data_IF_869298671484
#
_entry.id   IF_869298671484
#
_cell.length_a   1.000
_cell.length_b   1.000
_cell.length_c   1.000
_cell.angle_alpha   90.00
_cell.angle_beta   90.00
_cell.angle_gamma   90.00
#
_symmetry.space_group_name_H-M   'P 1'
#
loop_
_entity.id
_entity.type
_entity.pdbx_description
1 polymer ?
#
# COMPACT_ATOMS: atom_id res chain seq x y z
N UNK A 1 -0.19 15.26 -16.52
CA UNK A 1 -1.10 14.16 -17.34
C UNK A 1 -1.78 13.06 -16.10
N UNK A 2 -2.94 13.87 -16.32
CA UNK A 2 -3.71 13.07 -15.22
C UNK A 2 -4.27 11.53 -16.20
N UNK A 3 -3.69 10.10 -15.67
CA UNK A 3 -4.52 9.18 -16.40
C UNK A 3 -5.57 9.11 -15.82
N UNK A 4 -6.92 8.52 -16.57
CA UNK A 4 -8.19 7.82 -16.34
C UNK A 4 -7.62 6.41 -15.84
N UNK A 5 -8.33 6.28 -14.62
CA UNK A 5 -8.04 4.54 -14.41
C UNK A 5 -8.36 3.48 -15.49
N UNK A 6 -9.19 4.13 -16.17
CA UNK A 6 -9.49 2.62 -17.14
C UNK A 6 -8.18 2.44 -18.24
N UNK A 7 -7.28 3.80 -18.41
CA UNK A 7 -6.13 3.94 -19.37
C UNK A 7 -5.33 2.80 -18.35
N UNK A 8 -4.93 2.90 -16.76
CA UNK A 8 -4.11 2.00 -16.65
C UNK A 8 -4.16 0.25 -16.65
N UNK A 9 -5.29 0.39 -16.47
CA UNK A 9 -6.64 -0.45 -15.72
C UNK A 9 -6.64 -1.67 -17.47
N UNK A 10 -6.47 -1.18 -18.49
CA UNK A 10 -7.03 -1.65 -19.89
C UNK A 10 -5.66 -0.79 -20.86
N UNK A 11 -4.63 -0.80 -20.42
CA UNK A 11 -3.04 -0.91 -21.10
C UNK A 11 -2.67 -2.35 -20.92
N UNK A 12 -2.82 -3.30 -21.84
CA UNK A 12 -1.80 -4.51 -21.80
C UNK A 12 -0.52 -4.37 -21.70
N UNK A 13 -0.16 -4.63 -20.49
CA UNK A 13 1.21 -5.08 -19.62
C UNK A 13 1.57 -5.93 -21.16
N UNK A 14 2.03 -5.70 -22.19
CA UNK A 14 2.88 -6.72 -22.91
C UNK A 14 4.17 -6.86 -22.52
N UNK A 15 4.69 -8.09 -22.79
CA UNK A 15 5.68 -8.81 -21.97
C UNK A 15 6.92 -8.04 -22.09
N UNK A 16 6.84 -7.26 -23.51
CA UNK A 16 8.21 -6.60 -23.39
C UNK A 16 8.07 -5.00 -22.85
N UNK A 17 7.12 -4.76 -22.47
CA UNK A 17 7.08 -3.40 -21.69
C UNK A 17 7.35 -3.76 -19.92
N UNK A 18 7.18 -5.07 -19.38
CA UNK A 18 7.78 -5.07 -17.94
C UNK A 18 9.08 -5.62 -17.39
N UNK A 19 9.52 -4.30 -17.72
CA UNK A 19 11.42 -4.62 -17.61
C UNK A 19 11.59 -4.43 -15.81
N UNK A 20 12.54 -5.78 -15.67
CA UNK A 20 13.53 -5.72 -14.47
C UNK A 20 14.08 -4.49 -13.94
N UNK A 21 14.02 -3.79 -12.93
CA UNK A 21 14.96 -2.76 -12.54
C UNK A 21 14.34 -1.68 -13.15
N UNK A 22 13.02 -1.46 -13.17
CA UNK A 22 12.10 -0.42 -13.79
C UNK A 22 12.51 0.93 -12.62
N UNK A 23 12.78 0.81 -11.26
CA UNK A 23 12.47 2.06 -10.71
C UNK A 23 14.06 2.69 -10.10
N UNK A 24 14.65 2.90 -11.36
CA UNK A 24 16.21 3.56 -11.12
C UNK A 24 17.08 2.47 -10.37
N UNK A 25 16.84 1.80 -9.42
CA UNK A 25 17.76 1.06 -8.70
C UNK A 25 17.50 -0.61 -8.54
N UNK A 26 18.05 -1.78 -8.20
CA UNK A 26 17.42 -2.74 -7.70
C UNK A 26 16.70 -2.67 -6.72
N UNK A 27 17.15 -2.35 -5.51
CA UNK A 27 16.45 -2.09 -4.11
C UNK A 27 15.60 -1.38 -4.16
N UNK A 28 14.85 -0.04 -5.06
CA UNK A 28 14.15 0.62 -5.20
C UNK A 28 12.59 0.00 -6.19
N UNK A 29 13.72 -1.21 -7.14
CA UNK A 29 12.73 -1.97 -7.72
C UNK A 29 11.94 -2.77 -6.70
N UNK A 30 12.80 -3.82 -6.05
CA UNK A 30 11.89 -4.89 -5.08
C UNK A 30 11.19 -4.44 -3.86
N UNK A 31 11.63 -3.07 -3.54
CA UNK A 31 10.73 -2.25 -2.17
C UNK A 31 9.44 -2.24 -3.36
N UNK A 32 9.14 -1.68 -4.77
CA UNK A 32 7.64 -1.50 -4.82
C UNK A 32 7.14 -3.03 -5.60
N UNK A 33 8.16 -3.56 -6.16
CA UNK A 33 7.57 -5.11 -6.27
C UNK A 33 6.93 -5.74 -5.30
N UNK A 34 7.55 -6.00 -3.73
CA UNK A 34 7.24 -6.39 -2.87
C UNK A 34 5.79 -6.06 -2.41
N UNK A 35 5.82 -4.37 -2.34
CA UNK A 35 4.50 -4.09 -1.89
C UNK A 35 3.63 -4.69 -3.23
N UNK A 36 3.82 -4.67 -4.18
CA UNK A 36 2.30 -5.00 -5.28
C UNK A 36 2.01 -6.25 -4.47
N UNK A 37 2.89 -7.37 -4.13
CA UNK A 37 2.34 -8.66 -3.26
C UNK A 37 1.46 -8.56 -2.27
N UNK A 38 1.91 -7.49 -1.62
CA UNK A 38 0.80 -7.20 -0.72
C UNK A 38 -0.69 -6.22 -0.88
N UNK A 39 -0.55 -5.66 -1.33
CA UNK A 39 -1.97 -4.64 -1.71
C UNK A 39 -2.79 -5.72 -2.18
N UNK A 40 -2.85 -6.58 -3.09
CA UNK A 40 -3.92 -7.31 -3.13
C UNK A 40 -5.44 -7.62 -2.13
N UNK A 41 -4.65 -8.90 -1.61
CA UNK A 41 -4.90 -9.13 -0.50
C UNK A 41 -5.28 -7.75 0.81
N UNK A 42 -4.47 -6.78 0.70
CA UNK A 42 -4.47 -5.81 1.97
C UNK A 42 -6.14 -4.88 2.09
N UNK A 43 -5.74 -4.42 0.51
CA UNK A 43 -7.11 -3.64 -0.22
C UNK A 43 -8.65 -4.95 0.38
N UNK A 44 -8.30 -6.29 -0.40
CA UNK A 44 -9.49 -6.74 -0.08
C UNK A 44 -10.10 -6.56 1.43
N UNK A 45 -9.08 -6.81 2.29
CA UNK A 45 -9.20 -6.60 3.65
C UNK A 45 -9.77 -5.37 4.25
N UNK A 46 -9.39 -4.21 3.50
CA UNK A 46 -9.35 -3.38 3.47
C UNK A 46 -11.27 -2.93 3.14
N UNK A 47 -11.47 -2.93 2.22
CA UNK A 47 -12.79 -2.87 1.22
C UNK A 47 -13.56 -3.26 2.57
N UNK A 48 -13.74 -4.98 2.62
CA UNK A 48 -14.60 -5.26 3.47
C UNK A 48 -14.82 -4.44 4.74
N UNK A 49 -13.63 -4.26 5.18
CA UNK A 49 -14.04 -3.46 6.38
C UNK A 49 -14.20 -2.11 6.74
N UNK A 50 -14.14 -1.31 5.54
CA UNK A 50 -15.27 0.12 5.10
C UNK A 50 -16.16 -0.59 4.97
N UNK A 51 -17.12 -1.70 3.91
CA UNK A 51 -18.13 -1.60 3.44
C UNK A 51 -18.52 -2.12 5.06
N UNK A 52 -18.50 -2.66 6.04
CA UNK A 52 -19.28 -3.15 7.32
C UNK A 52 -19.12 -2.27 7.92
N UNK A 53 -18.56 -1.46 8.36
CA UNK A 53 -18.06 -0.40 9.24
C UNK A 53 -19.14 0.92 8.69
N UNK A 54 -19.19 1.07 7.25
CA UNK A 54 -19.96 1.94 6.89
C UNK A 54 -21.36 2.19 7.06
N UNK A 55 -21.59 0.70 7.16
CA UNK A 55 -23.30 0.09 7.03
C UNK A 55 -23.78 0.27 8.70
N UNK A 56 -23.06 0.56 9.41
CA UNK A 56 -23.28 1.76 10.61
C UNK A 56 -23.55 2.75 10.35
N UNK A 57 -23.44 3.24 9.68
CA UNK A 57 -23.57 4.62 9.61
C UNK A 57 -24.70 4.74 8.97
N UNK A 58 -25.66 6.35 8.92
CA UNK A 58 -26.75 6.61 7.98
C UNK A 58 -26.09 6.62 6.44
N UNK A 59 -27.26 6.03 5.66
CA UNK A 59 -26.53 5.89 4.27
C UNK A 59 -26.85 7.07 3.62
N UNK A 60 -27.12 8.19 3.83
CA UNK A 60 -27.27 9.68 3.31
C UNK A 60 -26.32 10.48 3.83
N UNK A 61 -25.32 9.87 4.73
CA UNK A 61 -24.32 10.78 5.04
C UNK A 61 -23.25 10.59 4.04
N UNK A 62 -22.46 11.82 4.28
CA UNK A 62 -21.31 11.90 3.44
C UNK A 62 -20.19 11.10 3.91
N UNK A 63 -19.52 10.74 4.63
CA UNK A 63 -18.52 9.48 5.29
C UNK A 63 -19.32 8.48 4.19
N UNK A 64 -20.41 7.98 4.43
CA UNK A 64 -21.01 6.22 4.02
C UNK A 64 -20.44 6.86 2.17
N UNK A 65 -21.03 7.67 1.54
CA UNK A 65 -21.04 8.13 0.27
C UNK A 65 -19.10 8.07 0.08
N UNK A 66 -18.28 8.84 0.99
CA UNK A 66 -16.85 8.78 1.11
C UNK A 66 -16.43 7.27 0.47
N UNK A 67 -17.06 6.68 1.87
CA UNK A 67 -16.62 4.77 1.79
C UNK A 67 -17.05 4.61 0.54
N UNK A 68 -18.12 4.64 -0.53
CA UNK A 68 -18.13 4.01 -1.11
C UNK A 68 -17.63 3.86 -2.19
N UNK A 69 -17.18 5.75 -2.17
CA UNK A 69 -16.19 5.75 -3.52
C UNK A 69 -14.82 5.42 -3.39
N UNK A 70 -14.67 5.29 -2.26
CA UNK A 70 -12.97 4.38 -1.75
C UNK A 70 -13.30 3.26 -2.28
N UNK A 71 -14.21 2.42 -1.70
CA UNK A 71 -14.48 1.39 -1.95
C UNK A 71 -13.98 0.91 -3.42
N UNK A 72 -14.70 1.65 -4.14
CA UNK A 72 -14.53 1.34 -5.64
C UNK A 72 -13.30 1.86 -6.10
N UNK A 73 -12.44 2.95 -5.93
CA UNK A 73 -11.05 3.33 -6.12
C UNK A 73 -10.18 2.04 -5.65
N UNK A 74 -10.43 1.07 -4.32
CA UNK A 74 -9.56 -0.02 -4.43
C UNK A 74 -9.47 -1.35 -4.85
N UNK A 75 -11.19 -1.41 -5.86
CA UNK A 75 -11.66 -2.56 -5.99
C UNK A 75 -10.61 -2.69 -7.82
N UNK A 76 -10.33 -0.97 -8.09
CA UNK A 76 -9.75 -0.74 -9.21
C UNK A 76 -8.12 -1.10 -9.11
N UNK A 77 -7.66 -1.21 -7.76
CA UNK A 77 -6.23 -0.74 -7.52
C UNK A 77 -5.79 -2.41 -7.29
N UNK A 78 -6.74 -2.97 -6.60
CA UNK A 78 -6.81 -4.63 -6.45
C UNK A 78 -6.76 -5.50 -7.63
N UNK A 79 -7.13 -4.88 -8.67
CA UNK A 79 -7.38 -5.64 -9.91
C UNK A 79 -5.98 -5.19 -11.02
N UNK A 80 -5.90 -3.96 -10.49
CA UNK A 80 -4.39 -3.43 -11.47
C UNK A 80 -2.99 -4.06 -10.52
N UNK A 81 -3.02 -4.11 -9.72
CA UNK A 81 -1.72 -5.13 -8.64
C UNK A 81 -1.71 -6.37 -8.87
N UNK A 82 -3.38 -6.98 -9.02
CA UNK A 82 -2.83 -9.05 -9.35
C UNK A 82 -2.45 -8.72 -11.23
N UNK A 83 -2.91 -7.81 -11.83
CA UNK A 83 -2.24 -8.07 -13.27
C UNK A 83 -0.81 -7.65 -13.05
N UNK A 84 -0.14 -6.75 -12.33
CA UNK A 84 1.25 -6.33 -11.79
C UNK A 84 1.63 -7.81 -11.32
N UNK A 85 1.48 -8.68 -10.21
CA UNK A 85 1.58 -9.70 -9.50
C UNK A 85 1.98 -10.67 -10.54
N UNK A 86 0.96 -11.01 -11.66
CA UNK A 86 1.10 -11.61 -12.72
C UNK A 86 2.23 -11.79 -13.79
N UNK A 87 2.91 -10.27 -14.03
CA UNK A 87 3.96 -10.19 -14.49
C UNK A 87 5.25 -10.25 -13.97
N UNK A 88 5.31 -10.73 -12.49
CA UNK A 88 6.31 -10.72 -11.80
C UNK A 88 6.21 -12.25 -11.67
N UNK A 89 4.87 -12.48 -11.59
CA UNK A 89 5.16 -14.56 -11.48
C UNK A 89 5.76 -14.81 -13.08
N UNK A 90 5.28 -14.04 -14.35
CA UNK A 90 6.10 -14.64 -15.00
C UNK A 90 7.66 -14.29 -15.39
N UNK A 91 8.43 -13.27 -14.55
CA UNK A 91 9.53 -13.50 -14.67
C UNK A 91 10.19 -14.05 -13.48
N UNK A 92 9.37 -15.31 -12.83
CA UNK A 92 9.40 -16.61 -12.24
C UNK A 92 10.03 -16.31 -10.42
N UNK A 93 9.57 -15.12 -10.33
CA UNK A 93 8.68 -15.17 -8.74
C UNK A 93 8.22 -15.51 -8.24
N UNK A 94 7.80 -16.23 -6.70
CA UNK A 94 6.84 -17.09 -6.77
C UNK A 94 5.46 -15.99 -5.71
N UNK A 95 5.10 -15.34 -6.93
CA UNK A 95 4.61 -13.93 -6.17
C UNK A 95 2.78 -14.72 -5.56
N UNK A 96 2.37 -15.87 -6.41
CA UNK A 96 1.03 -16.78 -6.21
C UNK A 96 1.01 -17.08 -5.16
N UNK A 97 2.11 -17.93 -4.58
CA UNK A 97 2.36 -18.64 -2.87
C UNK A 97 2.36 -17.51 -2.07
N UNK A 98 2.92 -16.24 -2.17
CA UNK A 98 3.19 -14.89 -1.25
C UNK A 98 1.73 -14.90 -1.29
N UNK A 99 1.13 -14.28 -2.60
CA UNK A 99 -0.18 -13.71 -2.10
C UNK A 99 -0.99 -14.45 -1.51
N UNK A 100 -1.56 -15.94 -2.00
CA UNK A 100 -2.30 -16.97 -0.56
C UNK A 100 -1.84 -17.16 0.53
N UNK A 101 -0.65 -16.86 0.84
CA UNK A 101 -0.39 -16.59 2.28
C UNK A 101 -0.62 -15.29 2.99
N UNK A 102 -0.65 -14.72 2.19
CA UNK A 102 -1.11 -13.21 3.06
C UNK A 102 -3.03 -13.36 3.04
N UNK A 103 -3.59 -13.75 1.69
CA UNK A 103 -4.96 -13.82 1.90
C UNK A 103 -5.49 -14.77 3.08
N UNK A 104 -4.81 -15.84 3.99
CA UNK A 104 -5.20 -16.61 4.74
C UNK A 104 -5.20 -16.23 5.63
N UNK A 105 -3.76 -15.44 5.84
CA UNK A 105 -3.52 -14.78 7.59
C UNK A 105 -4.63 -13.38 7.15
N UNK A 106 -4.93 -12.39 6.27
CA UNK A 106 -5.54 -12.05 6.92
C UNK A 106 -7.05 -12.17 6.87
N UNK A 107 -7.48 -13.46 6.74
CA UNK A 107 -8.81 -13.92 6.75
C UNK A 107 -8.83 -15.06 8.13
N UNK A 108 -7.83 -14.91 8.51
CA UNK A 108 -7.64 -15.63 9.69
C UNK A 108 -8.06 -14.53 10.73
N UNK A 109 -7.17 -13.43 10.42
CA UNK A 109 -7.53 -12.57 11.56
C UNK A 109 -8.85 -11.87 11.35
N UNK A 110 -9.40 -11.66 10.02
CA UNK A 110 -10.99 -11.23 10.30
C UNK A 110 -12.16 -12.10 10.88
N UNK A 111 -11.69 -13.14 10.29
CA UNK A 111 -12.39 -14.13 11.62
C UNK A 111 -12.63 -14.26 12.92
N UNK A 112 -11.83 -13.88 13.48
CA UNK A 112 -11.36 -13.50 14.91
C UNK A 112 -11.47 -12.84 15.66
N UNK A 113 -11.19 -11.71 14.70
CA UNK A 113 -11.33 -10.15 15.50
C UNK A 113 -12.66 -9.38 15.57
N UNK A 114 -13.24 -8.34 16.33
CA UNK A 114 -14.01 -7.49 15.97
C UNK A 114 -13.86 -6.36 15.06
N UNK A 115 -14.73 -5.91 14.54
CA UNK A 115 -15.09 -5.16 13.51
C UNK A 115 -14.29 -3.83 13.67
N UNK A 116 -14.12 -3.53 15.14
CA UNK A 116 -13.34 -2.54 15.79
C UNK A 116 -12.12 -2.53 15.46
N UNK A 117 -11.41 -3.59 15.93
CA UNK A 117 -9.77 -3.84 15.57
C UNK A 117 -10.29 -3.76 14.70
N UNK A 118 -10.56 -4.68 13.42
CA UNK A 118 -10.36 -5.15 11.73
C UNK A 118 -9.94 -3.43 11.36
N UNK A 119 -11.02 -2.99 11.93
CA UNK A 119 -11.00 -0.95 11.25
C UNK A 119 -9.38 -0.48 12.00
N UNK A 120 -9.61 -0.17 12.89
CA UNK A 120 -8.03 -0.16 13.87
C UNK A 120 -6.79 -0.50 12.52
N UNK A 121 -6.49 -1.74 12.80
CA UNK A 121 -6.00 -2.15 11.35
C UNK A 121 -6.02 -1.82 9.92
N UNK A 122 -7.17 -1.47 9.10
CA UNK A 122 -7.65 -1.11 8.23
C UNK A 122 -7.19 0.04 7.99
N UNK A 123 -7.36 1.35 8.95
CA UNK A 123 -6.87 2.71 9.00
C UNK A 123 -5.57 2.75 9.26
N UNK A 124 -4.73 1.56 9.97
CA UNK A 124 -3.38 1.97 10.03
C UNK A 124 -2.72 1.03 8.36
N UNK A 125 -2.86 0.63 7.99
CA UNK A 125 -2.50 0.04 6.34
C UNK A 125 -2.59 1.33 5.39
N UNK A 126 -4.29 1.80 5.40
CA UNK A 126 -4.22 3.27 4.41
C UNK A 126 -3.11 4.45 5.18
N UNK A 127 -2.82 4.65 6.05
CA UNK A 127 -2.07 5.32 6.87
C UNK A 127 -0.08 4.88 6.66
N UNK A 128 0.03 3.81 6.51
CA UNK A 128 1.48 3.20 6.23
C UNK A 128 1.90 3.85 4.70
N UNK A 129 0.49 3.33 3.87
CA UNK A 129 0.76 3.09 2.50
C UNK A 129 0.49 4.92 2.31
N UNK A 130 -0.21 5.34 2.73
CA UNK A 130 -0.01 7.03 2.25
C UNK A 130 0.78 7.83 2.32
N UNK A 131 1.68 7.75 3.92
CA UNK A 131 2.62 8.20 4.01
C UNK A 131 3.86 7.31 2.80
N UNK A 132 3.72 6.32 2.57
CA UNK A 132 5.05 5.98 1.32
C UNK A 132 4.59 6.73 0.21
N UNK A 133 3.21 6.53 -0.52
CA UNK A 133 2.97 7.11 -1.38
C UNK A 133 3.11 8.67 -1.86
N UNK A 134 2.73 9.62 -0.32
CA UNK A 134 3.27 11.23 -0.31
C UNK A 134 4.79 11.03 0.04
N UNK A 135 5.73 10.37 -0.11
CA UNK A 135 7.27 9.93 -0.17
C UNK A 135 7.50 9.88 -1.30
N UNK A 136 7.05 8.89 -2.13
CA UNK A 136 7.04 8.21 -3.25
C UNK A 136 6.95 9.43 -4.72
N UNK A 137 5.43 10.19 -4.15
CA UNK A 137 5.34 11.45 -5.28
C UNK A 137 6.21 12.54 -5.25
N UNK A 138 7.42 12.62 -4.19
CA UNK A 138 8.30 13.96 -4.27
C UNK A 138 8.63 13.49 -5.17
N UNK A 139 9.49 15.40 -5.79
CA UNK A 139 10.74 15.24 -6.08
C UNK A 139 11.74 14.86 -5.72
N UNK A 140 12.40 14.10 -6.87
CA UNK A 140 13.41 13.17 -5.72
C UNK A 140 13.01 11.77 -4.93
N UNK A 141 11.67 11.66 -4.68
CA UNK A 141 10.66 10.64 -4.04
C UNK A 141 11.60 9.45 -4.27
N UNK A 142 10.95 8.55 -3.97
CA UNK A 142 10.82 6.63 -3.97
C UNK A 142 10.49 6.26 -5.73
N UNK A 143 9.53 6.83 -6.21
CA UNK A 143 9.19 6.66 -7.67
C UNK A 143 10.06 7.06 -8.83
N UNK A 144 10.63 6.54 -9.57
CA UNK A 144 11.26 7.35 -10.50
C UNK A 144 10.40 8.18 -11.46
N UNK A 145 11.43 8.92 -11.87
CA UNK A 145 10.74 10.34 -13.05
C UNK A 145 10.10 9.09 -14.44
N UNK A 146 11.04 8.72 -14.66
CA UNK A 146 10.97 7.87 -15.83
C UNK A 146 10.02 7.09 -15.99
N UNK A 147 9.30 6.99 -17.53
CA UNK A 147 8.08 6.92 -17.37
C UNK A 147 7.87 5.28 -17.79
N UNK A 148 7.53 4.20 -17.42
CA UNK A 148 7.18 3.19 -18.04
C UNK A 148 6.03 2.60 -16.94
N UNK A 149 5.02 1.48 -17.67
CA UNK A 149 3.96 0.71 -17.30
C UNK A 149 3.55 0.95 -15.61
N UNK A 150 5.30 0.41 -15.16
CA UNK A 150 4.63 0.23 -13.70
C UNK A 150 4.95 1.87 -13.24
N UNK A 151 5.38 2.55 -13.54
CA UNK A 151 5.77 4.27 -13.12
C UNK A 151 4.26 4.84 -13.24
N UNK A 152 3.62 4.43 -14.07
CA UNK A 152 2.39 4.54 -14.44
C UNK A 152 1.65 4.50 -13.43
N UNK A 153 1.31 3.26 -13.09
CA UNK A 153 0.47 2.25 -12.31
C UNK A 153 0.83 2.51 -10.72
N UNK A 154 2.01 2.76 -10.36
CA UNK A 154 2.18 3.11 -9.09
C UNK A 154 1.98 5.02 -8.70
N UNK A 155 2.19 5.61 -9.75
CA UNK A 155 1.91 7.33 -9.56
C UNK A 155 0.20 7.11 -9.46
N UNK A 156 -0.33 6.49 -10.03
CA UNK A 156 -1.94 6.30 -10.04
C UNK A 156 -2.15 6.34 -8.62
N UNK A 157 -1.93 4.71 -8.27
CA UNK A 157 -1.85 4.65 -6.80
C UNK A 157 -1.79 4.78 -6.28
N UNK A 158 -0.39 5.61 -6.20
CA UNK A 158 0.02 6.68 -4.71
C UNK A 158 -0.72 8.04 -4.49
N UNK A 159 -1.66 8.51 -5.98
CA UNK A 159 -2.17 9.78 -5.91
C UNK A 159 -3.72 9.66 -5.21
N UNK A 160 -3.95 8.50 -5.49
CA UNK A 160 -5.48 8.29 -4.61
C UNK A 160 -5.29 7.51 -3.32
N UNK A 161 -4.02 7.16 -2.71
CA UNK A 161 -4.14 6.58 -1.47
C UNK A 161 -3.91 7.84 -0.23
N UNK A 162 -3.14 8.79 -0.79
CA UNK A 162 -3.14 10.01 -0.07
C UNK A 162 -4.61 10.68 0.79
N UNK A 163 -5.79 10.37 -0.15
CA UNK A 163 -6.83 10.99 0.20
C UNK A 163 -7.60 9.51 0.75
N UNK A 164 -7.29 7.72 0.29
CA UNK A 164 -7.36 6.99 1.05
C UNK A 164 -7.38 7.41 2.82
N UNK A 165 -6.72 7.57 3.25
CA UNK A 165 -6.13 7.83 4.69
C UNK A 165 -7.22 8.82 5.38
N UNK A 166 -7.92 9.33 5.16
CA UNK A 166 -8.97 10.05 5.46
C UNK A 166 -10.22 9.38 5.79
N UNK A 167 -10.77 8.90 5.02
CA UNK A 167 -11.98 7.72 4.93
C UNK A 167 -11.88 6.78 6.05
N UNK A 168 -10.68 6.33 6.23
CA UNK A 168 -10.54 5.20 7.38
C UNK A 168 -10.58 5.79 8.60
N UNK A 169 -9.78 7.03 8.78
CA UNK A 169 -9.34 7.95 9.88
C UNK A 169 -10.82 8.48 10.09
N UNK A 170 -11.85 8.80 9.12
CA UNK A 170 -13.24 9.66 10.27
C UNK A 170 -13.98 8.34 10.39
N UNK A 171 -13.73 7.14 9.92
CA UNK A 171 -14.52 5.61 10.10
C UNK A 171 -14.12 5.58 12.12
N UNK A 172 -13.11 5.82 12.19
CA UNK A 172 -12.09 5.49 12.99
C UNK A 172 -13.03 6.27 14.02
N UNK A 173 -12.98 7.72 13.79
CA UNK A 173 -14.03 8.68 15.21
C UNK A 173 -15.25 8.55 14.93
N UNK A 174 -16.10 8.11 13.66
CA UNK A 174 -17.75 8.14 13.72
C UNK A 174 -17.89 7.05 14.53
N UNK A 175 -17.20 5.76 14.93
CA UNK A 175 -17.50 4.87 15.56
C UNK A 175 -16.60 4.40 16.69
N UNK A 176 -16.07 5.76 17.19
CA UNK A 176 -15.96 5.71 18.56
C UNK A 176 -14.70 5.25 18.59
N UNK A 177 -13.88 4.37 18.02
CA UNK A 177 -12.56 3.55 18.33
C UNK A 177 -11.00 4.36 18.87
N UNK A 178 -11.26 3.79 20.50
CA UNK A 178 -10.21 4.01 21.22
C UNK A 178 -8.89 4.25 21.15
N UNK A 179 -8.19 5.38 21.53
CA UNK A 179 -6.69 5.58 20.95
C UNK A 179 -5.74 4.25 20.99
N UNK A 180 -6.44 3.67 22.38
CA UNK A 180 -5.25 2.58 22.46
C UNK A 180 -5.20 1.52 21.66
N UNK A 181 -6.43 1.29 20.71
CA UNK A 181 -6.47 0.61 19.92
C UNK A 181 -5.84 0.66 18.77
N UNK A 182 -6.27 1.85 18.18
CA UNK A 182 -5.17 2.91 16.97
C UNK A 182 -4.39 2.40 16.68
N UNK A 183 -3.48 3.02 18.10
CA UNK A 183 -1.79 2.70 18.36
C UNK A 183 -1.38 1.51 17.98
N UNK A 184 -2.23 0.84 18.80
CA UNK A 184 -2.04 -1.10 18.95
C UNK A 184 -2.03 -1.50 17.40
N UNK A 185 -2.73 -1.19 17.01
CA UNK A 185 -3.34 -2.07 15.43
C UNK A 185 -2.17 -1.45 14.31
N UNK A 186 -2.03 -0.19 15.42
CA UNK A 186 -0.74 0.59 14.03
C UNK A 186 0.78 0.09 14.53
N UNK A 187 0.56 -0.26 15.01
CA UNK A 187 2.21 -0.88 15.68
C UNK A 187 2.42 -2.44 15.26
N UNK A 188 1.06 -3.29 15.46
CA UNK A 188 0.92 -3.92 14.76
C UNK A 188 0.75 -4.34 13.27
N UNK A 189 -0.07 -3.39 12.19
CA UNK A 189 -0.01 -3.90 11.01
C UNK A 189 1.38 -2.76 10.55
N UNK A 190 2.15 -1.92 11.10
CA UNK A 190 3.96 -1.62 10.76
C UNK A 190 4.54 -3.00 10.85
N UNK A 191 4.91 -3.51 11.27
CA UNK A 191 5.97 -4.72 12.06
C UNK A 191 5.02 -5.39 10.91
N UNK A 192 4.07 -6.21 10.68
CA UNK A 192 3.50 -7.18 9.90
C UNK A 192 4.09 -6.60 8.06
N UNK A 193 3.49 -5.55 7.93
CA UNK A 193 4.11 -4.65 6.63
C UNK A 193 5.18 -4.98 6.73
N UNK A 194 6.44 -4.21 7.34
CA UNK A 194 7.96 -4.27 7.26
C UNK A 194 8.64 -5.56 7.17
N UNK A 195 7.78 -6.73 7.94
CA UNK A 195 8.18 -7.96 7.93
C UNK A 195 8.08 -8.71 6.58
N UNK A 196 6.55 -8.49 5.80
CA UNK A 196 6.13 -9.29 4.52
C UNK A 196 7.32 -8.55 3.65
N UNK A 197 7.67 -6.92 3.45
CA UNK A 197 8.02 -6.33 2.38
C UNK A 197 9.58 -6.63 2.68
N UNK A 198 10.09 -6.92 3.63
CA UNK A 198 11.95 -7.11 3.91
C UNK A 198 11.74 -9.01 3.70
N UNK A 199 10.88 -9.53 3.67
CA UNK A 199 10.55 -11.01 3.27
C UNK A 199 10.54 -10.86 1.66
N UNK A 200 9.88 -10.46 0.91
CA UNK A 200 10.03 -10.51 -0.58
C UNK A 200 10.28 -9.85 -0.95
N UNK A 201 11.20 -8.49 -0.60
CA UNK A 201 12.55 -7.94 -1.29
C UNK A 201 13.66 -8.92 -1.40
N UNK A 202 13.96 -9.28 0.18
CA UNK A 202 15.14 -10.79 0.22
C UNK A 202 14.64 -11.65 -0.56
N UNK A 203 13.62 -11.88 -1.14
CA UNK A 203 13.42 -13.51 -1.67
C UNK A 203 13.75 -12.86 -2.92
N UNK A 204 12.78 -11.88 -4.10
CA UNK A 204 13.73 -11.33 -5.12
C UNK A 204 14.62 -11.23 -5.98
N UNK A 205 16.21 -10.09 -4.40
CA UNK A 205 17.02 -9.99 -4.63
C UNK A 205 18.09 -11.04 -4.77
N UNK A 206 17.32 -12.86 -3.84
CA UNK A 206 18.54 -13.59 -3.98
C UNK A 206 17.96 -14.16 -5.12
N UNK A 207 16.73 -14.26 -5.96
CA UNK A 207 16.48 -15.11 -7.05
C UNK A 207 17.08 -14.11 -7.94
N UNK A 208 17.39 -13.23 -8.26
CA UNK A 208 17.93 -12.33 -9.37
C UNK A 208 19.34 -11.96 -9.48
N UNK A 209 19.95 -12.45 -7.93
CA UNK A 209 21.33 -12.94 -7.79
C UNK A 209 21.97 -13.78 -8.33
N UNK A 210 20.89 -15.33 -7.64
CA UNK A 210 21.04 -16.63 -8.36
C UNK A 210 21.19 -16.53 -9.70
N UNK A 211 20.21 -16.05 -10.73
CA UNK A 211 20.03 -15.91 -11.91
C UNK A 211 21.24 -14.70 -12.42
N UNK A 212 21.89 -14.21 -11.76
CA UNK A 212 23.19 -13.33 -12.46
C UNK A 212 22.18 -12.09 -13.07
N UNK A 213 21.23 -11.74 -12.92
CA UNK A 213 20.35 -10.53 -13.49
C UNK A 213 21.17 -9.16 -12.21
N UNK A 214 21.53 -9.41 -10.93
CA UNK A 214 22.50 -8.31 -10.58
C UNK A 214 23.45 -8.91 -10.03
N UNK A 215 24.01 -8.45 -9.21
CA UNK A 215 25.54 -9.02 -8.33
C UNK A 215 24.67 -8.32 -7.02
N UNK A 216 25.47 -9.29 -6.02
CA UNK A 216 24.96 -8.99 -4.57
C UNK A 216 26.09 -7.67 -4.28
N UNK A 217 26.61 -7.51 -5.07
CA UNK A 217 27.69 -6.00 -4.71
C UNK A 217 26.80 -4.49 -4.87
N UNK A 218 26.19 -5.24 -6.76
CA UNK A 218 25.41 -3.83 -6.87
C UNK A 218 24.04 -3.59 -5.72
N UNK A 219 23.27 -4.70 -5.33
CA UNK A 219 22.18 -4.51 -4.25
C UNK A 219 22.95 -4.02 -3.18
N UNK A 220 23.99 -4.18 -2.46
CA UNK A 220 24.34 -3.74 -1.62
C UNK A 220 25.00 -2.09 -1.66
N UNK A 221 25.30 -1.91 -2.72
CA UNK A 221 25.73 -0.52 -3.16
C UNK A 221 24.56 0.38 -3.31
N UNK A 222 22.96 -0.65 -3.98
CA UNK A 222 22.11 0.48 -3.89
C UNK A 222 21.26 0.59 -2.71
N UNK A 223 21.12 -0.75 -1.63
CA UNK A 223 21.04 0.35 -0.54
C UNK A 223 21.62 0.92 0.29
N UNK A 224 22.95 0.84 0.22
CA UNK A 224 23.86 2.08 0.92
C UNK A 224 23.17 3.62 0.48
N UNK A 225 23.50 3.43 -0.89
CA UNK A 225 22.63 4.38 -1.78
C UNK A 225 21.49 4.68 -1.36
N UNK A 226 20.41 4.13 -0.66
CA UNK A 226 18.75 4.44 -0.54
C UNK A 226 18.91 4.86 0.58
N UNK A 227 19.70 4.29 1.84
CA UNK A 227 19.82 4.71 3.07
C UNK A 227 20.39 6.08 3.41
N UNK A 228 21.89 6.18 2.51
CA UNK A 228 22.90 7.84 2.77
C UNK A 228 22.01 8.64 1.66
N UNK A 229 21.63 8.72 1.01
CA UNK A 229 21.01 9.82 -0.64
C UNK A 229 19.58 10.09 -0.20
N UNK A 230 18.76 8.85 0.25
CA UNK A 230 17.52 9.04 0.90
C UNK A 230 16.96 9.32 2.28
N UNK A 231 17.92 10.21 3.30
CA UNK A 231 17.42 10.07 4.30
C UNK A 231 16.92 10.78 4.71
N UNK A 232 16.64 11.99 3.64
CA UNK A 232 15.45 13.24 3.84
C UNK A 232 14.07 11.84 3.65
N UNK A 233 14.20 11.70 2.75
CA UNK A 233 12.95 10.97 2.36
C UNK A 233 12.44 9.55 3.58
N UNK A 234 13.47 8.74 3.81
CA UNK A 234 13.19 8.35 5.11
C UNK A 234 12.87 9.06 6.11
N UNK A 235 13.71 10.19 6.64
CA UNK A 235 13.12 10.79 7.69
C UNK A 235 11.14 11.65 7.55
N UNK A 236 11.41 11.54 6.23
CA UNK A 236 9.66 12.06 6.11
C UNK A 236 8.94 11.05 6.39
N UNK A 237 9.36 9.95 5.78
CA UNK A 237 8.21 8.71 6.16
C UNK A 237 8.31 8.96 8.10
N UNK A 238 9.36 8.65 9.04
CA UNK A 238 9.65 8.45 9.95
C UNK A 238 8.51 9.50 10.14
N UNK A 239 8.42 10.67 9.83
CA UNK A 239 7.92 11.90 10.69
C UNK A 239 5.87 11.79 10.71
N UNK A 240 5.75 11.06 9.40
CA UNK A 240 4.47 10.77 8.93
C UNK A 240 3.68 9.70 9.78
N UNK A 241 4.67 8.86 9.79
CA UNK A 241 4.38 7.70 10.67
C UNK A 241 4.16 7.82 12.04
N UNK A 242 5.01 8.64 12.70
CA UNK A 242 5.43 9.54 13.62
C UNK A 242 3.68 10.33 14.24
N UNK A 243 3.00 10.71 13.02
CA UNK A 243 2.01 11.61 12.87
C UNK A 243 0.98 10.45 13.56
N UNK A 244 0.88 9.61 13.29
CA UNK A 244 -0.58 8.70 13.41
C UNK A 244 -0.85 8.65 15.11
N UNK A 245 0.58 8.69 15.79
CA UNK A 245 0.10 8.92 17.53
C UNK A 245 -0.13 10.27 17.87
N UNK A 246 -0.59 10.79 17.70
CA UNK A 246 -1.20 12.37 17.42
C UNK A 246 -2.33 12.42 17.60
N UNK A 247 -3.45 12.97 18.50
CA UNK A 247 -4.58 12.92 18.51
C UNK A 247 -5.30 13.00 17.43
N UNK A 248 -6.21 12.51 17.17
CA UNK A 248 -7.72 13.07 15.55
C UNK A 248 -7.98 14.03 16.23
N UNK A 249 -8.05 15.15 15.49
CA UNK A 249 -8.46 16.29 15.34
C UNK A 249 -10.04 16.02 15.37
N UNK A 250 -10.82 16.68 16.48
CA UNK A 250 -12.36 16.33 16.11
C UNK A 250 -12.90 17.44 14.91
N UNK A 251 -13.17 16.57 14.37
CA UNK A 251 -14.10 17.36 13.17
C UNK A 251 -14.80 18.00 13.52
N UNK A 252 -14.63 18.99 13.25
CA UNK A 252 -16.11 20.08 13.14
C UNK A 252 -16.56 20.11 12.26
N UNK A 253 -18.20 19.45 12.58
CA UNK A 253 -19.46 19.04 11.55
C UNK A 253 -18.70 19.17 10.56
N UNK A 254 -18.65 17.28 10.12
CA UNK A 254 -19.66 16.41 8.65
C UNK A 254 -20.53 15.67 9.44
N UNK A 255 -22.06 16.37 9.05
CA UNK A 255 -22.86 15.98 9.80
C UNK A 255 -23.38 14.55 9.88
N UNK A 256 -23.01 13.96 11.15
CA UNK A 256 -23.60 12.61 11.04
C UNK A 256 -24.92 12.31 11.96
N UNK A 257 -26.11 12.65 10.91
CA UNK A 257 -27.05 12.82 11.17
C UNK A 257 -27.77 12.57 10.04
#
# INVERSE_FOLDING_TARGET
MDFSPQQVIDEPCDADTFKPFWNDTPIKTYLFDAFSVLLPAGEQFVISVVEKSAAQLQQTSALAEDSRRFVAEERAHQRAHRLYNQQLEKQGFEVKQYELGIEKDLQALQSKWSLNAQLALAAAFEHVTAVISGVALRKHGLLSANASSQTRLWRWHCQEEVAHQHVTTDLLQALGIPYWQRILYFLAASALMAFDVLRHLHGFARLDIARGRVSAKEVRRATASLLLRDGTNLMLMARGWAAYFLPLKANKTRDCQ
#
